data_IF_911743984647
#
_entry.id   IF_911743984647
#
_cell.length_a   1.000
_cell.length_b   1.000
_cell.length_c   1.000
_cell.angle_alpha   90.00
_cell.angle_beta   90.00
_cell.angle_gamma   90.00
#
_symmetry.space_group_name_H-M   'P 1'
#
loop_
_entity.id
_entity.type
_entity.pdbx_description
1 polymer ?
#
# COMPACT_ATOMS: atom_id res chain seq x y z
N UNK A 1 19.69 -22.57 -10.31
CA UNK A 1 19.97 -21.39 -10.49
C UNK A 1 19.27 -20.79 -11.55
N UNK A 2 18.43 -19.20 -11.59
CA UNK A 2 17.34 -18.90 -11.97
C UNK A 2 18.05 -17.86 -12.74
N UNK A 3 17.57 -17.20 -13.78
CA UNK A 3 18.11 -15.86 -14.57
C UNK A 3 17.45 -14.80 -14.04
N UNK A 4 18.39 -14.30 -13.76
CA UNK A 4 18.03 -12.72 -12.72
C UNK A 4 16.91 -12.06 -13.04
N UNK A 5 16.74 -12.09 -14.63
CA UNK A 5 16.10 -11.03 -15.29
C UNK A 5 14.73 -11.54 -15.28
N UNK A 6 14.98 -12.74 -15.72
CA UNK A 6 13.56 -13.72 -15.58
C UNK A 6 12.53 -13.62 -14.56
N UNK A 7 13.15 -13.29 -13.55
CA UNK A 7 12.72 -13.85 -11.68
C UNK A 7 12.10 -12.07 -11.57
N UNK A 8 13.10 -11.34 -11.80
CA UNK A 8 12.85 -9.72 -11.86
C UNK A 8 11.24 -9.49 -11.89
N UNK A 9 11.42 -9.63 -13.97
CA UNK A 9 10.20 -9.05 -14.15
C UNK A 9 8.41 -9.83 -13.81
N UNK A 10 9.16 -11.33 -13.71
CA UNK A 10 8.18 -12.01 -12.92
C UNK A 10 7.65 -11.72 -11.35
N UNK A 11 8.31 -11.50 -10.77
CA UNK A 11 8.17 -11.05 -9.45
C UNK A 11 7.54 -9.75 -9.48
N UNK A 12 8.04 -8.54 -10.63
CA UNK A 12 7.25 -7.16 -10.37
C UNK A 12 5.77 -7.71 -11.19
N UNK A 13 5.58 -8.04 -12.19
CA UNK A 13 4.46 -8.81 -12.92
C UNK A 13 3.86 -9.11 -11.65
N UNK A 14 3.81 -10.25 -10.50
CA UNK A 14 3.37 -10.68 -9.74
C UNK A 14 2.68 -9.48 -8.48
N UNK A 15 3.49 -8.98 -8.15
CA UNK A 15 3.61 -7.53 -7.13
C UNK A 15 2.35 -6.61 -7.60
N UNK A 16 2.77 -6.02 -9.12
CA UNK A 16 2.05 -5.60 -9.89
C UNK A 16 0.18 -5.85 -9.38
N UNK A 17 0.28 -6.85 -10.16
CA UNK A 17 -1.44 -8.06 -10.13
C UNK A 17 -2.20 -8.13 -8.81
N UNK A 18 -1.17 -8.43 -7.80
CA UNK A 18 -1.66 -9.54 -6.52
C UNK A 18 -1.46 -8.81 -5.67
N UNK A 19 -0.55 -7.45 -5.22
CA UNK A 19 -0.81 -6.77 -4.30
C UNK A 19 -1.37 -5.48 -4.08
N UNK A 20 -2.28 -5.08 -3.39
CA UNK A 20 -3.07 -3.74 -3.96
C UNK A 20 -2.26 -2.46 -3.18
N UNK A 21 -2.21 -1.77 -4.07
CA UNK A 21 -1.44 -0.33 -3.85
C UNK A 21 -0.06 -1.02 -4.11
N UNK A 22 0.32 -1.67 -4.81
CA UNK A 22 1.73 -2.02 -4.59
C UNK A 22 2.56 -0.79 -5.41
N UNK A 23 2.15 0.05 -6.47
CA UNK A 23 2.67 0.83 -7.28
C UNK A 23 2.29 2.26 -6.88
N UNK A 24 2.88 3.54 -6.35
CA UNK A 24 2.44 4.63 -6.05
C UNK A 24 3.38 5.92 -6.98
N UNK A 25 2.86 6.76 -7.01
CA UNK A 25 3.54 8.36 -7.34
C UNK A 25 3.79 8.62 -6.12
N UNK A 26 5.33 9.36 -6.04
CA UNK A 26 5.72 9.94 -5.03
C UNK A 26 5.47 11.96 -5.58
N UNK A 27 4.81 12.50 -4.72
CA UNK A 27 5.02 14.23 -5.21
C UNK A 27 4.97 14.46 -3.99
N UNK A 28 6.06 15.68 -3.79
CA UNK A 28 6.72 16.54 -2.39
C UNK A 28 5.57 17.55 -2.43
N UNK A 29 5.01 18.50 -3.06
CA UNK A 29 4.38 19.28 -2.55
C UNK A 29 2.92 18.64 -3.14
N UNK A 30 2.33 17.63 -2.92
CA UNK A 30 0.91 17.51 -2.74
C UNK A 30 0.52 16.98 -1.36
N UNK A 31 -0.08 17.15 -0.78
CA UNK A 31 -1.18 16.19 0.24
C UNK A 31 -2.45 15.42 -0.22
N UNK A 32 -2.12 13.96 0.00
CA UNK A 32 -0.72 13.27 0.56
C UNK A 32 0.53 13.26 -0.56
N UNK A 33 1.53 12.83 -0.09
CA UNK A 33 2.72 13.06 -0.63
C UNK A 33 2.62 11.60 -1.66
N UNK A 34 2.26 10.93 -0.97
CA UNK A 34 2.06 9.40 -2.11
C UNK A 34 0.76 8.84 -2.61
N UNK A 35 0.80 8.82 -3.43
CA UNK A 35 -0.68 7.97 -4.11
C UNK A 35 -0.63 6.91 -4.88
N UNK A 36 -1.06 5.86 -4.45
CA UNK A 36 -0.81 4.55 -4.40
C UNK A 36 -1.90 4.32 -5.75
N UNK A 37 -1.84 3.58 -6.50
CA UNK A 37 -2.57 3.04 -7.31
C UNK A 37 -3.18 2.09 -7.12
N UNK A 38 -4.67 2.04 -7.38
CA UNK A 38 -5.18 0.46 -7.74
C UNK A 38 -4.63 -0.14 -8.74
N UNK A 39 -4.96 -1.93 -8.33
CA UNK A 39 -4.18 -2.68 -9.13
C UNK A 39 -5.38 -2.96 -10.39
N UNK A 40 -4.49 -2.67 -11.58
CA UNK A 40 -5.17 -2.60 -12.84
C UNK A 40 -5.26 -3.84 -13.50
N UNK A 41 -5.71 -4.34 -14.05
CA UNK A 41 -6.12 -5.60 -15.16
C UNK A 41 -4.92 -5.31 -16.41
N UNK A 42 -4.69 -4.06 -16.89
CA UNK A 42 -4.00 -4.33 -17.88
C UNK A 42 -2.71 -3.35 -17.02
N UNK A 43 -1.29 -3.96 -17.04
CA UNK A 43 -0.20 -3.34 -16.23
C UNK A 43 0.58 -3.34 -17.35
N UNK A 44 0.47 -4.03 -18.27
CA UNK A 44 1.26 -3.63 -19.39
C UNK A 44 0.73 -2.89 -20.86
N UNK A 45 1.75 -2.13 -21.65
CA UNK A 45 3.09 -2.43 -21.62
C UNK A 45 3.60 -1.84 -20.58
N UNK A 46 5.11 -1.89 -20.02
CA UNK A 46 5.70 -0.70 -18.93
C UNK A 46 6.78 -0.84 -19.41
N UNK A 47 7.84 0.08 -18.54
CA UNK A 47 9.40 -0.31 -18.14
C UNK A 47 9.81 -0.05 -17.10
N UNK A 48 10.69 -0.96 -16.91
CA UNK A 48 11.21 -1.42 -15.59
C UNK A 48 12.76 -0.95 -15.65
N UNK A 49 12.77 0.14 -14.56
CA UNK A 49 14.26 0.45 -14.59
C UNK A 49 14.84 0.27 -12.67
N UNK A 50 15.42 -1.11 -13.08
CA UNK A 50 15.68 -1.94 -12.04
C UNK A 50 17.41 -1.37 -11.35
N UNK A 51 17.12 -0.64 -9.83
CA UNK A 51 18.37 0.61 -9.67
C UNK A 51 19.08 -0.61 -8.62
N UNK A 52 20.01 -0.95 -9.48
CA UNK A 52 21.12 -1.59 -7.91
C UNK A 52 22.26 -1.49 -7.90
N UNK A 53 23.56 -2.24 -7.96
CA UNK A 53 24.68 -1.75 -8.03
C UNK A 53 25.04 -1.22 -9.27
N UNK A 54 24.38 -1.19 -10.35
CA UNK A 54 24.40 -0.67 -11.63
C UNK A 54 22.53 -0.25 -12.00
N UNK A 55 22.42 -0.11 -13.35
CA UNK A 55 21.36 0.24 -13.84
C UNK A 55 20.59 -0.88 -14.83
N UNK A 56 19.55 -1.33 -14.75
CA UNK A 56 18.86 -2.31 -16.16
C UNK A 56 17.39 -1.60 -16.29
N UNK A 57 17.40 -1.27 -17.50
CA UNK A 57 16.45 -1.13 -18.04
C UNK A 57 15.51 -2.04 -19.12
N UNK A 58 14.55 -2.34 -19.25
CA UNK A 58 13.69 -3.85 -19.33
C UNK A 58 12.51 -3.13 -20.05
N UNK A 59 12.60 -3.21 -21.05
CA UNK A 59 10.89 -3.19 -21.80
C UNK A 59 9.79 -4.12 -21.31
N UNK A 60 9.03 -3.89 -20.98
CA UNK A 60 8.00 -5.59 -20.64
C UNK A 60 6.62 -5.03 -21.28
N UNK A 61 6.51 -5.98 -22.41
CA UNK A 61 5.33 -5.98 -23.10
C UNK A 61 4.37 -6.95 -22.34
N UNK A 62 4.49 -8.06 -22.34
CA UNK A 62 3.38 -8.98 -21.77
C UNK A 62 4.40 -9.57 -20.72
N UNK A 63 3.30 -10.56 -20.02
CA UNK A 63 3.81 -11.80 -18.98
C UNK A 63 5.62 -12.32 -18.87
N UNK A 64 5.48 -12.80 -20.38
CA UNK A 64 6.94 -14.07 -21.12
C UNK A 64 7.91 -13.01 -22.10
N UNK A 65 6.92 -12.00 -22.26
CA UNK A 65 7.69 -10.98 -23.79
C UNK A 65 8.32 -9.66 -22.97
N UNK A 66 9.89 -9.90 -22.40
CA UNK A 66 10.38 -8.68 -22.22
C UNK A 66 11.86 -8.65 -23.15
N UNK A 67 12.32 -7.25 -22.84
CA UNK A 67 13.54 -6.57 -23.82
C UNK A 67 14.71 -6.13 -22.92
N UNK A 68 15.86 -6.60 -22.89
CA UNK A 68 16.30 -5.75 -22.21
C UNK A 68 16.90 -4.74 -23.15
N UNK A 69 16.58 -3.30 -22.48
CA UNK A 69 16.65 -2.32 -23.94
C UNK A 69 17.80 -1.38 -23.82
N UNK A 70 18.58 -1.07 -22.35
CA UNK A 70 19.58 -0.52 -22.08
C UNK A 70 19.96 -0.65 -20.53
N UNK A 71 20.68 0.08 -20.14
CA UNK A 71 21.36 -0.23 -18.69
C UNK A 71 22.45 1.07 -18.51
N UNK A 72 22.76 1.19 -17.17
CA UNK A 72 24.25 2.39 -16.87
C UNK A 72 24.72 1.76 -15.83
N UNK A 73 26.33 1.49 -16.19
CA UNK A 73 27.01 1.54 -14.78
C UNK A 73 27.07 2.40 -14.06
N UNK A 74 26.41 3.54 -13.93
CA UNK A 74 25.53 4.71 -12.72
C UNK A 74 25.04 3.86 -12.01
N UNK A 75 24.69 3.02 -10.73
CA UNK A 75 23.23 3.34 -10.18
C UNK A 75 23.67 3.22 -8.76
N UNK A 76 23.28 2.58 -7.71
CA UNK A 76 23.59 2.52 -6.12
C UNK A 76 24.98 2.37 -5.97
N UNK A 77 25.65 1.61 -6.69
CA UNK A 77 27.46 1.18 -6.52
C UNK A 77 28.07 2.18 -6.43
N UNK A 78 27.43 2.79 -7.62
CA UNK A 78 28.26 4.32 -8.15
C UNK A 78 28.00 5.22 -7.06
N UNK A 79 27.08 4.99 -6.10
CA UNK A 79 26.38 6.17 -5.52
C UNK A 79 27.32 6.00 -4.42
N UNK A 80 27.24 4.57 -3.67
CA UNK A 80 27.66 4.23 -2.98
C UNK A 80 29.46 4.48 -2.46
N UNK A 81 29.79 4.02 -3.87
CA UNK A 81 31.14 4.03 -3.60
C UNK A 81 32.24 5.46 -3.48
N UNK A 82 31.69 5.99 -4.69
CA UNK A 82 32.13 8.10 -4.64
C UNK A 82 32.07 8.08 -3.15
N UNK A 83 30.09 8.26 -3.01
CA UNK A 83 29.84 8.70 -1.69
C UNK A 83 30.87 8.10 -0.20
N UNK A 84 31.08 7.16 -0.56
CA UNK A 84 32.17 6.54 0.61
C UNK A 84 33.47 7.08 0.69
N UNK A 85 33.93 7.63 -1.05
CA UNK A 85 35.09 8.40 -1.08
C UNK A 85 35.56 9.98 -0.30
N UNK A 86 34.13 10.26 -0.77
CA UNK A 86 33.98 11.88 -0.76
C UNK A 86 33.55 12.18 1.11
N UNK A 87 32.37 11.47 1.62
CA UNK A 87 32.47 12.11 2.80
C UNK A 87 33.12 11.36 4.00
N UNK A 88 34.18 9.71 3.08
CA UNK A 88 34.08 8.64 4.44
C UNK A 88 33.49 7.83 5.36
N UNK A 89 32.20 8.03 5.09
CA UNK A 89 31.20 6.85 5.44
C UNK A 89 31.27 5.92 4.88
N UNK A 90 30.67 4.54 5.37
CA UNK A 90 31.11 3.39 4.94
C UNK A 90 29.56 2.96 5.12
N UNK A 91 28.53 3.24 5.58
CA UNK A 91 27.25 2.64 5.28
C UNK A 91 26.22 3.66 4.51
N UNK A 92 25.39 2.96 3.27
CA UNK A 92 24.83 3.55 2.69
C UNK A 92 23.74 4.43 3.28
N UNK A 93 22.85 4.17 4.52
CA UNK A 93 21.64 4.69 4.94
C UNK A 93 22.18 5.79 6.02
N UNK A 94 23.60 6.11 5.91
CA UNK A 94 24.17 6.97 6.47
C UNK A 94 24.55 8.60 5.44
N UNK A 95 24.87 7.56 4.51
CA UNK A 95 25.02 8.49 2.97
C UNK A 95 23.94 9.30 2.66
N UNK A 96 23.17 8.85 3.04
CA UNK A 96 21.56 8.94 2.16
C UNK A 96 21.20 9.97 3.28
N UNK A 97 21.21 9.69 4.85
CA UNK A 97 21.25 10.76 5.54
C UNK A 97 21.85 12.05 5.28
N UNK A 98 23.32 12.03 5.01
CA UNK A 98 24.18 13.32 4.80
C UNK A 98 23.24 14.04 3.58
N UNK A 99 22.97 13.24 2.67
CA UNK A 99 22.34 13.39 1.26
C UNK A 99 20.79 14.65 1.65
N UNK A 100 19.96 14.06 2.71
CA UNK A 100 18.80 14.63 2.80
C UNK A 100 19.50 15.72 3.63
N UNK A 101 20.51 16.45 4.13
CA UNK A 101 20.63 17.31 5.19
C UNK A 101 21.34 18.47 3.84
N UNK A 102 21.98 18.31 2.51
CA UNK A 102 22.79 18.84 2.48
C UNK A 102 22.50 19.54 0.91
N UNK A 103 23.14 20.57 0.89
CA UNK A 103 22.67 21.61 -0.10
C UNK A 103 23.48 22.07 -1.68
N UNK A 104 23.37 21.18 -2.12
CA UNK A 104 24.01 20.48 -3.67
C UNK A 104 24.28 22.27 -4.28
N UNK A 105 23.29 23.31 -4.10
CA UNK A 105 24.19 24.44 -4.84
C UNK A 105 25.05 25.02 -4.83
N UNK A 106 25.94 24.83 -3.50
CA UNK A 106 27.01 24.82 -3.28
C UNK A 106 28.26 24.30 -3.77
N UNK A 107 28.04 23.03 -4.28
CA UNK A 107 29.15 22.08 -5.12
C UNK A 107 28.54 22.46 -6.78
N UNK A 108 27.38 22.13 -7.21
CA UNK A 108 26.88 21.92 -8.24
C UNK A 108 26.81 23.56 -9.00
N UNK A 109 27.36 23.69 -10.36
CA UNK A 109 26.90 24.61 -10.79
C UNK A 109 25.53 24.86 -12.04
N UNK A 110 25.39 25.43 -11.72
CA UNK A 110 24.01 25.96 -12.24
C UNK A 110 23.86 26.84 -13.61
N UNK A 111 22.41 26.36 -14.11
CA UNK A 111 22.16 27.66 -15.20
C UNK A 111 22.64 29.00 -14.93
N UNK A 112 22.06 29.38 -13.86
CA UNK A 112 22.16 30.97 -13.49
C UNK A 112 23.80 31.28 -13.16
N UNK A 113 24.66 30.67 -12.84
CA UNK A 113 26.12 30.81 -12.52
C UNK A 113 26.59 30.89 -13.75
N UNK A 114 26.61 30.25 -15.01
CA UNK A 114 26.98 30.38 -16.27
C UNK A 114 25.83 31.58 -17.36
N UNK A 115 25.13 31.67 -17.27
CA UNK A 115 24.47 32.60 -17.91
C UNK A 115 23.83 33.68 -17.27
N UNK A 116 24.28 33.91 -16.01
CA UNK A 116 23.35 35.03 -15.01
C UNK A 116 21.76 34.99 -15.20
N UNK A 117 21.04 33.88 -15.30
CA UNK A 117 20.18 33.92 -15.06
C UNK A 117 19.13 33.00 -15.72
N UNK A 118 17.85 32.40 -15.89
CA UNK A 118 17.52 31.79 -16.89
C UNK A 118 18.00 31.86 -18.40
N UNK A 119 17.99 30.61 -18.94
CA UNK A 119 18.31 30.95 -20.34
C UNK A 119 16.44 30.41 -21.34
N UNK A 120 16.47 31.51 -21.63
CA UNK A 120 15.21 31.96 -22.16
C UNK A 120 15.05 31.04 -23.30
N UNK A 121 16.03 31.08 -24.43
CA UNK A 121 15.94 30.66 -25.83
C UNK A 121 16.11 28.94 -25.73
N UNK A 122 16.69 28.24 -24.60
CA UNK A 122 16.39 27.02 -24.50
C UNK A 122 15.29 26.39 -23.36
N UNK A 123 14.90 27.24 -22.85
CA UNK A 123 13.71 27.31 -21.41
C UNK A 123 14.27 26.62 -20.42
N UNK A 124 15.64 26.86 -20.37
CA UNK A 124 16.35 26.38 -19.30
C UNK A 124 15.96 27.36 -17.85
N UNK A 125 15.63 26.59 -16.80
CA UNK A 125 15.58 27.13 -15.51
C UNK A 125 16.98 27.93 -14.82
N UNK A 126 16.81 29.06 -14.30
CA UNK A 126 18.76 29.41 -13.70
C UNK A 126 18.90 28.19 -12.48
N UNK A 127 17.88 27.44 -11.97
CA UNK A 127 18.18 26.86 -10.63
C UNK A 127 18.21 25.65 -11.09
N UNK A 128 18.39 25.05 -12.44
CA UNK A 128 18.77 24.05 -13.50
C UNK A 128 20.00 23.41 -12.98
N UNK A 129 20.77 22.25 -13.14
CA UNK A 129 21.62 21.95 -12.51
C UNK A 129 22.46 22.00 -13.93
N UNK A 130 23.67 23.04 -14.12
CA UNK A 130 24.41 22.78 -15.57
C UNK A 130 25.66 21.62 -15.67
N UNK A 131 26.03 21.69 -14.53
CA UNK A 131 27.31 20.72 -13.93
C UNK A 131 27.30 20.38 -12.59
N UNK A 132 26.81 19.04 -12.62
CA UNK A 132 27.35 18.28 -11.45
C UNK A 132 28.44 18.58 -10.54
N UNK A 133 28.67 18.74 -9.88
CA UNK A 133 30.23 19.01 -9.16
C UNK A 133 31.09 19.66 -9.65
N UNK A 134 30.45 20.83 -10.51
CA UNK A 134 31.11 22.10 -11.65
C UNK A 134 31.80 23.19 -10.81
N UNK A 135 31.02 23.13 -9.29
CA UNK A 135 32.29 24.49 -8.40
C UNK A 135 33.38 23.74 -7.90
N UNK A 136 33.45 22.31 -7.88
CA UNK A 136 35.05 21.96 -7.35
C UNK A 136 35.82 22.20 -7.91
N UNK A 137 36.03 22.59 -9.55
CA UNK A 137 36.95 22.61 -10.34
C UNK A 137 37.61 23.84 -10.13
N UNK A 138 36.78 25.21 -9.44
CA UNK A 138 37.38 26.15 -9.34
C UNK A 138 37.15 27.24 -7.77
N UNK A 139 36.68 26.40 -7.25
CA UNK A 139 36.33 27.02 -5.87
C UNK A 139 37.61 26.46 -4.97
N UNK A 140 38.06 27.28 -3.99
CA UNK A 140 39.17 27.23 -3.32
C UNK A 140 38.64 26.81 -1.41
N UNK A 141 37.57 26.05 -1.97
CA UNK A 141 36.89 25.96 -0.35
C UNK A 141 36.54 24.25 -0.12
N UNK A 142 36.58 23.64 0.92
CA UNK A 142 36.18 22.92 0.85
C UNK A 142 34.66 22.62 0.72
N UNK A 143 34.02 21.82 0.53
CA UNK A 143 32.57 21.58 0.57
C UNK A 143 32.09 20.33 1.94
N UNK A 144 31.22 20.55 2.30
CA UNK A 144 30.68 19.99 3.56
C UNK A 144 29.78 18.96 2.97
N UNK A 145 30.32 17.57 3.92
CA UNK A 145 30.00 16.23 3.53
C UNK A 145 28.67 15.58 3.19
N UNK A 146 27.71 16.49 3.50
CA UNK A 146 25.94 16.70 3.55
C UNK A 146 25.85 17.50 1.60
N UNK A 147 26.58 18.47 1.28
CA UNK A 147 26.32 18.85 0.36
C UNK A 147 27.16 18.09 -1.19
N UNK A 148 28.38 17.51 -0.58
CA UNK A 148 28.69 16.89 -1.58
C UNK A 148 27.84 15.24 -1.81
N UNK A 149 27.06 14.86 -0.81
CA UNK A 149 26.54 13.21 -0.50
C UNK A 149 25.21 14.28 -1.55
N UNK A 150 24.62 15.11 -1.36
CA UNK A 150 23.08 15.41 -1.79
C UNK A 150 23.58 15.59 -3.27
N UNK A 151 25.05 16.32 -3.57
CA UNK A 151 25.20 16.94 -5.11
C UNK A 151 25.52 15.13 -5.70
N UNK A 152 26.14 14.60 -5.48
CA UNK A 152 26.11 13.03 -5.81
C UNK A 152 24.56 12.36 -5.83
N UNK A 153 23.73 12.43 -4.63
CA UNK A 153 22.64 11.21 -5.04
C UNK A 153 21.49 12.28 -6.19
N UNK A 154 21.68 13.53 -6.26
CA UNK A 154 21.38 14.39 -7.50
C UNK A 154 21.49 13.54 -8.64
N UNK A 155 23.29 13.88 -8.98
CA UNK A 155 23.86 13.56 -10.40
C UNK A 155 23.11 12.20 -10.83
N UNK A 156 23.30 11.01 -9.70
CA UNK A 156 22.70 9.83 -10.24
C UNK A 156 21.30 9.76 -10.26
N UNK A 157 20.67 10.29 -9.46
CA UNK A 157 19.23 10.81 -9.82
C UNK A 157 18.64 10.60 -11.27
N UNK A 158 19.25 12.24 -11.14
CA UNK A 158 19.05 12.94 -12.55
C UNK A 158 18.93 11.89 -13.98
N UNK A 159 20.53 11.35 -13.95
CA UNK A 159 20.71 10.23 -14.87
C UNK A 159 20.37 9.21 -15.21
N UNK A 160 19.74 8.77 -14.50
CA UNK A 160 18.65 7.39 -14.41
C UNK A 160 17.25 8.19 -14.50
N UNK A 161 16.36 9.25 -13.85
CA UNK A 161 15.42 9.76 -14.44
C UNK A 161 16.04 9.85 -16.22
N UNK A 162 16.55 10.66 -16.68
CA UNK A 162 16.80 10.83 -17.78
C UNK A 162 17.07 9.95 -18.76
N UNK A 163 18.22 9.17 -18.45
CA UNK A 163 18.11 7.42 -19.55
C UNK A 163 16.29 6.55 -19.13
N UNK A 164 15.76 6.86 -18.14
CA UNK A 164 14.41 6.25 -17.82
C UNK A 164 13.45 6.91 -19.05
N UNK A 165 13.28 8.35 -19.32
CA UNK A 165 12.59 9.15 -20.03
C UNK A 165 12.53 9.03 -21.41
N UNK A 166 14.40 8.62 -21.76
CA UNK A 166 14.52 8.58 -22.76
C UNK A 166 14.20 6.99 -23.83
N UNK A 167 14.58 6.26 -22.86
CA UNK A 167 14.07 4.68 -23.16
C UNK A 167 13.05 4.88 -23.17
N UNK A 168 11.84 5.26 -22.48
CA UNK A 168 10.37 5.13 -22.62
C UNK A 168 10.03 6.11 -23.72
N UNK A 169 10.14 7.08 -24.12
CA UNK A 169 9.90 7.81 -25.14
C UNK A 169 10.39 7.10 -26.58
N UNK A 170 11.50 6.50 -26.69
CA UNK A 170 11.73 5.69 -27.52
C UNK A 170 11.45 4.35 -27.51
N UNK A 171 10.40 4.40 -26.80
CA UNK A 171 9.40 3.13 -27.22
C UNK A 171 8.04 2.73 -26.75
N UNK A 172 7.38 4.51 -26.69
CA UNK A 172 6.15 5.20 -26.83
C UNK A 172 5.82 4.54 -25.65
N UNK A 173 6.18 4.55 -24.32
CA UNK A 173 5.94 4.18 -23.44
C UNK A 173 5.57 5.35 -22.24
N UNK A 174 4.03 5.14 -21.19
CA UNK A 174 3.71 6.26 -20.72
C UNK A 174 4.02 5.99 -18.98
N UNK A 175 4.44 4.85 -18.63
CA UNK A 175 4.68 3.93 -17.26
C UNK A 175 5.85 3.80 -17.49
N UNK A 176 6.61 3.99 -16.69
CA UNK A 176 8.03 3.96 -15.41
C UNK A 176 7.95 3.16 -14.65
N UNK A 177 8.25 1.72 -14.09
CA UNK A 177 8.43 1.64 -12.91
C UNK A 177 9.97 1.36 -12.32
N UNK A 178 10.31 2.32 -10.95
CA UNK A 178 11.63 1.89 -10.46
C UNK A 178 11.64 1.07 -9.42
N UNK A 179 12.40 -0.07 -9.29
CA UNK A 179 12.82 -1.21 -8.84
C UNK A 179 13.87 -1.23 -8.15
N UNK A 180 14.46 -1.80 -7.25
CA UNK A 180 16.15 -2.45 -6.98
C UNK A 180 16.01 -1.55 -5.65
N UNK A 181 17.09 -2.04 -5.06
CA UNK A 181 17.09 -1.42 -3.03
C UNK A 181 18.16 -0.21 -3.21
N UNK A 182 18.05 0.70 -4.55
CA UNK A 182 18.93 2.30 -4.19
C UNK A 182 17.83 3.20 -3.48
N UNK A 183 16.54 2.94 -4.02
CA UNK A 183 15.25 4.05 -3.59
C UNK A 183 14.96 3.90 -2.22
N UNK A 184 15.00 2.82 -1.66
CA UNK A 184 14.81 2.36 -0.26
C UNK A 184 13.48 3.31 0.16
N UNK A 185 12.51 3.48 -0.14
CA UNK A 185 11.84 4.58 0.10
C UNK A 185 11.73 6.13 0.40
N UNK A 186 13.47 6.70 -0.07
CA UNK A 186 13.64 7.98 0.32
C UNK A 186 13.20 8.83 -0.74
N UNK A 187 12.58 9.55 0.37
CA UNK A 187 11.53 10.85 -0.23
C UNK A 187 12.40 11.97 -1.28
N UNK A 188 13.77 12.03 -0.73
CA UNK A 188 14.89 12.90 -1.75
C UNK A 188 14.63 12.38 -3.43
N UNK A 189 15.45 10.62 -3.22
CA UNK A 189 15.42 9.98 -4.64
C UNK A 189 13.83 9.71 -5.66
N UNK A 190 13.17 9.76 -4.61
CA UNK A 190 12.14 9.19 -5.44
C UNK A 190 12.17 11.28 -6.34
N UNK A 191 11.62 11.97 -5.62
CA UNK A 191 11.56 13.46 -5.60
C UNK A 191 12.44 13.42 -6.89
N UNK A 192 14.14 13.47 -6.87
CA UNK A 192 14.54 13.48 -7.96
C UNK A 192 14.09 12.95 -9.32
N UNK A 193 14.26 11.52 -8.93
CA UNK A 193 13.80 10.89 -9.93
C UNK A 193 12.50 11.05 -10.69
N UNK A 194 11.04 11.68 -10.55
CA UNK A 194 10.20 12.34 -10.26
C UNK A 194 10.06 13.62 -11.22
N UNK A 195 10.76 14.62 -10.54
CA UNK A 195 10.88 15.31 -11.26
C UNK A 195 12.19 15.68 -12.82
N UNK A 196 12.91 14.63 -12.69
CA UNK A 196 13.62 14.23 -14.06
C UNK A 196 12.86 14.09 -15.00
N UNK A 197 12.09 13.25 -14.73
CA UNK A 197 11.25 12.46 -15.38
C UNK A 197 10.27 13.16 -16.28
N UNK A 198 9.51 14.07 -15.01
CA UNK A 198 8.13 15.10 -15.80
C UNK A 198 8.88 16.30 -16.57
N UNK A 199 10.39 17.25 -16.10
CA UNK A 199 11.20 17.57 -16.77
C UNK A 199 11.21 17.09 -18.20
N UNK A 200 11.92 15.97 -18.45
CA UNK A 200 12.28 15.49 -20.07
C UNK A 200 10.84 15.38 -20.75
N UNK A 201 9.91 14.69 -19.75
CA UNK A 201 8.61 14.11 -20.80
C UNK A 201 7.33 15.35 -21.18
N UNK A 202 7.79 15.92 -20.19
CA UNK A 202 6.30 17.32 -20.18
C UNK A 202 5.39 16.93 -19.46
N UNK A 203 5.20 15.77 -18.57
CA UNK A 203 4.15 15.19 -18.01
C UNK A 203 3.60 13.64 -18.85
N UNK A 204 4.57 13.71 -20.22
CA UNK A 204 3.86 12.42 -20.89
C UNK A 204 4.09 11.23 -20.30
N UNK A 205 4.99 11.28 -19.54
CA UNK A 205 5.47 9.96 -18.80
C UNK A 205 5.54 10.21 -17.31
N UNK A 206 4.90 8.71 -16.62
CA UNK A 206 4.70 8.93 -15.34
C UNK A 206 5.63 7.94 -14.45
N UNK A 207 6.33 8.44 -13.52
CA UNK A 207 7.17 7.78 -12.47
C UNK A 207 6.19 7.08 -11.38
N UNK A 208 6.95 5.97 -11.35
CA UNK A 208 6.03 4.66 -10.49
C UNK A 208 7.12 4.15 -9.79
N UNK A 209 6.97 3.92 -8.26
CA UNK A 209 7.35 3.75 -7.73
C UNK A 209 6.95 2.20 -6.89
N UNK A 210 7.42 1.29 -6.24
CA UNK A 210 7.16 -0.05 -6.08
C UNK A 210 7.94 0.15 -4.29
N UNK A 211 6.36 -0.50 -3.52
CA UNK A 211 6.78 -0.92 -2.07
C UNK A 211 7.61 -1.74 -1.89
N UNK A 212 7.38 -2.53 -2.92
CA UNK A 212 8.45 -4.12 -2.50
C UNK A 212 9.47 -3.83 -3.72
N UNK A 213 10.31 -3.15 -4.07
CA UNK A 213 11.50 -2.43 -5.31
C UNK A 213 12.22 -3.17 -4.46
N UNK A 214 12.83 -3.86 -3.53
CA UNK A 214 14.07 -4.58 -3.15
C UNK A 214 13.78 -6.30 -3.56
N UNK A 215 12.68 -6.55 -3.74
CA UNK A 215 12.41 -7.98 -3.40
C UNK A 215 11.98 -8.55 -4.44
N UNK A 216 11.65 -8.33 -5.90
CA UNK A 216 11.59 -8.28 -6.68
C UNK A 216 12.35 -9.28 -7.48
N UNK A 217 13.28 -9.65 -7.57
CA UNK A 217 13.84 -10.77 -7.95
C UNK A 217 13.87 -12.46 -6.72
N UNK A 218 13.98 -12.07 -5.51
CA UNK A 218 13.67 -13.23 -5.17
C UNK A 218 11.99 -13.73 -5.11
N UNK A 219 10.82 -12.82 -4.95
CA UNK A 219 9.79 -13.01 -5.28
C UNK A 219 9.38 -13.86 -6.55
N UNK A 220 10.20 -13.49 -7.52
CA UNK A 220 10.78 -14.30 -8.63
C UNK A 220 10.89 -15.30 -8.69
N UNK A 221 11.96 -15.71 -8.13
CA UNK A 221 12.62 -17.26 -7.85
C UNK A 221 12.27 -17.90 -7.15
N UNK A 222 11.08 -17.41 -6.24
CA UNK A 222 10.45 -18.71 -5.03
C UNK A 222 9.18 -18.72 -6.21
N UNK A 223 8.47 -17.99 -6.89
CA UNK A 223 7.71 -17.95 -7.52
C UNK A 223 7.68 -19.31 -8.76
N UNK A 224 8.94 -19.04 -9.50
CA UNK A 224 9.32 -20.32 -10.47
C UNK A 224 9.73 -21.19 -9.71
N UNK A 225 10.10 -21.43 -8.05
CA UNK A 225 9.62 -22.95 -7.97
C UNK A 225 8.46 -23.15 -7.31
N UNK A 226 8.07 -22.03 -7.25
CA UNK A 226 6.42 -22.37 -6.34
C UNK A 226 6.06 -22.89 -7.69
N UNK A 227 5.90 -22.44 -9.04
CA UNK A 227 5.11 -22.85 -9.72
C UNK A 227 5.05 -24.24 -10.62
N UNK A 228 6.06 -25.23 -10.04
CA UNK A 228 5.57 -26.75 -9.57
C UNK A 228 4.08 -26.66 -9.72
N UNK A 229 4.05 -26.13 -8.61
CA UNK A 229 2.09 -26.03 -8.50
C UNK A 229 1.64 -25.24 -9.20
N UNK A 230 0.79 -25.49 -10.24
CA UNK A 230 -0.13 -24.62 -11.01
C UNK A 230 -0.67 -23.62 -10.69
N UNK A 231 0.42 -22.46 -10.77
CA UNK A 231 0.14 -20.65 -10.34
C UNK A 231 -1.20 -20.38 -10.59
N UNK A 232 -2.02 -20.43 -11.40
CA UNK A 232 -3.39 -19.95 -11.94
C UNK A 232 -4.70 -20.06 -10.78
N UNK A 233 -4.30 -21.35 -10.04
CA UNK A 233 -4.76 -21.85 -8.81
C UNK A 233 -5.32 -21.21 -7.51
N UNK A 234 -4.06 -19.51 -7.82
CA UNK A 234 -4.26 -19.73 -6.43
C UNK A 234 -4.31 -17.56 -5.96
N UNK A 235 -4.75 -17.57 -4.93
CA UNK A 235 -4.80 -15.82 -4.91
C UNK A 235 -3.96 -15.45 -3.91
N UNK A 236 -3.18 -14.60 -4.03
CA UNK A 236 -2.16 -13.86 -2.48
C UNK A 236 -2.62 -12.38 -2.48
N UNK A 237 -2.13 -12.54 -0.74
CA UNK A 237 -2.66 -11.00 -0.12
C UNK A 237 -1.17 -11.01 0.54
N UNK A 238 -1.14 -9.64 0.86
CA UNK A 238 -0.05 -9.18 1.59
C UNK A 238 -0.46 -9.09 3.43
N UNK A 239 0.03 -10.04 4.20
CA UNK A 239 -0.02 -10.22 5.66
C UNK A 239 0.37 -8.94 6.45
N UNK A 240 -0.20 -7.71 6.35
CA UNK A 240 -0.26 -6.64 7.10
C UNK A 240 0.49 -6.70 8.68
N UNK A 241 0.25 -7.88 9.15
CA UNK A 241 0.91 -7.77 10.53
C UNK A 241 1.96 -8.26 10.59
N UNK A 242 2.56 -9.12 9.78
CA UNK A 242 4.29 -9.80 9.77
C UNK A 242 4.77 -8.45 8.73
N UNK A 243 4.21 -8.05 7.88
CA UNK A 243 5.07 -6.95 6.56
C UNK A 243 5.75 -5.62 7.27
N UNK A 244 6.81 -5.10 6.76
CA UNK A 244 7.17 -3.82 7.37
C UNK A 244 7.11 -2.93 5.82
N UNK A 245 6.11 -2.11 5.45
CA UNK A 245 5.98 -1.45 3.94
C UNK A 245 7.03 -0.04 3.68
N UNK A 246 6.38 0.79 3.65
CA UNK A 246 7.50 1.88 3.42
C UNK A 246 7.66 2.36 5.01
N UNK A 247 8.40 1.96 5.84
CA UNK A 247 8.71 2.53 7.45
C UNK A 247 9.56 3.90 6.39
N UNK A 248 9.65 4.91 7.02
CA UNK A 248 10.16 6.12 6.52
C UNK A 248 11.46 5.62 7.78
N UNK A 249 12.87 5.40 7.33
CA UNK A 249 14.14 5.42 7.84
C UNK A 249 14.71 6.69 8.65
N UNK A 250 13.95 6.81 9.81
CA UNK A 250 14.17 7.93 10.95
C UNK A 250 13.38 7.42 11.90
N UNK A 251 13.85 6.62 12.96
CA UNK A 251 14.42 6.70 14.31
C UNK A 251 15.51 7.69 14.27
N UNK A 252 15.30 8.24 15.00
CA UNK A 252 16.87 9.38 15.56
C UNK A 252 17.81 8.00 16.20
N UNK A 253 19.26 8.37 15.74
CA UNK A 253 19.72 7.62 16.34
C UNK A 253 20.11 7.37 17.95
N UNK A 254 19.12 7.15 18.42
CA UNK A 254 18.69 6.51 20.17
C UNK A 254 20.11 5.95 20.52
N UNK A 255 20.82 5.76 21.11
CA UNK A 255 22.11 4.92 21.32
C UNK A 255 21.44 3.60 22.09
N UNK A 256 20.13 3.10 21.85
CA UNK A 256 19.79 1.71 22.58
C UNK A 256 18.49 1.29 21.81
N UNK A 257 19.25 0.13 21.09
CA UNK A 257 18.53 -1.49 20.80
C UNK A 257 19.71 -1.54 19.88
N UNK A 258 21.04 -1.85 19.30
CA UNK A 258 21.68 -2.51 18.71
C UNK A 258 22.48 -4.11 19.28
N UNK A 259 21.83 -4.30 19.19
CA UNK A 259 22.67 -5.98 19.44
C UNK A 259 21.42 -6.86 18.43
N UNK A 260 22.33 -7.44 16.98
CA UNK A 260 22.14 -8.50 16.63
C UNK A 260 20.57 -8.77 15.97
N UNK A 261 19.96 -8.15 15.50
CA UNK A 261 18.71 -7.91 14.56
C UNK A 261 19.04 -7.71 13.43
N UNK A 262 19.22 -8.15 12.06
CA UNK A 262 19.31 -7.81 10.54
C UNK A 262 17.86 -7.51 10.36
N UNK A 263 17.46 -6.13 11.25
CA UNK A 263 15.69 -6.17 10.61
C UNK A 263 15.88 -5.86 8.87
N UNK A 264 15.69 -6.80 8.19
CA UNK A 264 15.46 -6.69 6.86
C UNK A 264 13.54 -6.33 6.86
N UNK A 265 13.82 -5.36 5.95
CA UNK A 265 12.24 -5.61 5.23
C UNK A 265 11.26 -6.33 5.44
N UNK A 266 10.36 -6.69 5.99
CA UNK A 266 9.52 -8.05 5.62
C UNK A 266 8.53 -7.89 4.73
N UNK A 267 8.40 -8.62 3.79
CA UNK A 267 7.31 -9.11 3.46
C UNK A 267 6.84 -10.38 3.48
N UNK A 268 5.38 -10.47 3.93
CA UNK A 268 5.02 -11.53 4.45
C UNK A 268 3.35 -11.78 3.81
N UNK A 269 3.55 -12.92 2.96
CA UNK A 269 2.37 -13.19 1.91
C UNK A 269 1.35 -14.08 2.23
N UNK A 270 0.31 -14.34 2.31
CA UNK A 270 -0.88 -15.36 2.90
C UNK A 270 -1.21 -15.73 1.24
N UNK A 271 -0.71 -17.13 0.76
CA UNK A 271 -1.62 -18.07 0.06
C UNK A 271 -3.28 -18.19 0.26
N UNK A 272 -3.97 -18.03 -0.70
CA UNK A 272 -5.33 -18.66 -0.84
C UNK A 272 -5.42 -19.58 -1.60
N UNK A 273 -5.56 -21.04 -1.18
CA UNK A 273 -5.90 -22.10 -1.78
C UNK A 273 -7.12 -22.00 -3.04
N UNK A 274 -7.92 -20.97 -3.34
CA UNK A 274 -8.94 -20.81 -4.59
C UNK A 274 -8.23 -19.06 -5.29
N UNK A 275 -9.00 -19.54 -6.09
CA UNK A 275 -8.33 -18.04 -7.14
C UNK A 275 -9.64 -17.36 -6.54
N UNK A 276 -9.85 -16.15 -6.18
CA UNK A 276 -10.51 -14.76 -5.90
C UNK A 276 -11.34 -14.04 -7.56
N UNK A 277 -12.42 -13.99 -8.04
CA UNK A 277 -13.15 -13.90 -9.11
C UNK A 277 -13.77 -12.20 -8.34
N UNK A 278 -14.04 -11.18 -9.49
CA UNK A 278 -15.17 -9.94 -9.24
C UNK A 278 -16.14 -10.94 -8.99
N UNK A 279 -17.16 -10.22 -8.29
CA UNK A 279 -18.09 -10.13 -8.08
C UNK A 279 -19.32 -10.11 -9.75
N UNK A 280 -19.91 -11.29 -9.49
CA UNK A 280 -20.74 -11.27 -10.80
C UNK A 280 -21.76 -10.43 -11.12
N UNK A 281 -22.13 -9.43 -10.49
CA UNK A 281 -23.25 -8.29 -10.90
C UNK A 281 -22.55 -6.83 -10.50
N UNK A 282 -20.99 -7.18 -10.62
CA UNK A 282 -20.65 -5.65 -10.83
C UNK A 282 -21.01 -5.09 -12.47
N UNK A 283 -20.96 -3.60 -12.26
CA UNK A 283 -20.97 -3.08 -13.53
C UNK A 283 -20.58 -2.62 -14.59
N UNK A 284 -19.49 -2.27 -13.70
CA UNK A 284 -18.01 -2.11 -13.97
C UNK A 284 -16.92 -2.79 -13.11
N UNK A 285 -16.57 -3.95 -12.97
CA UNK A 285 -15.41 -4.25 -11.96
C UNK A 285 -13.80 -3.66 -12.04
N UNK A 286 -13.21 -3.35 -13.08
CA UNK A 286 -12.23 -2.16 -12.63
C UNK A 286 -12.38 -0.88 -12.27
N UNK A 287 -13.24 -0.64 -11.96
CA UNK A 287 -13.94 0.86 -12.00
C UNK A 287 -14.28 1.23 -10.29
N UNK A 288 -14.39 -0.28 -9.80
CA UNK A 288 -15.25 -0.63 -8.63
C UNK A 288 -14.02 -0.85 -7.40
N UNK A 289 -14.12 0.22 -6.43
CA UNK A 289 -13.70 0.54 -5.36
C UNK A 289 -14.42 0.29 -3.87
N UNK A 290 -14.09 -1.12 -3.25
CA UNK A 290 -15.16 -1.21 -1.91
C UNK A 290 -14.44 -0.38 -0.83
N UNK A 291 -13.04 -0.05 -1.04
CA UNK A 291 -13.27 0.99 0.29
C UNK A 291 -13.29 2.62 -0.25
N UNK A 292 -14.42 3.06 0.29
CA UNK A 292 -15.07 4.42 -0.03
C UNK A 292 -14.37 5.59 0.64
N UNK A 293 -13.31 5.46 1.81
CA UNK A 293 -12.87 6.70 2.66
C UNK A 293 -11.51 5.58 2.43
N UNK A 294 -10.59 6.57 1.87
CA UNK A 294 -9.43 7.05 2.31
C UNK A 294 -8.64 7.74 3.43
N UNK A 295 -8.38 6.61 4.53
CA UNK A 295 -7.86 7.04 5.92
C UNK A 295 -6.39 7.34 5.41
N UNK A 296 -5.59 7.62 4.76
CA UNK A 296 -4.49 8.35 4.33
C UNK A 296 -4.45 9.91 4.09
N UNK A 297 -5.35 9.90 3.52
CA UNK A 297 -5.72 12.19 2.78
C UNK A 297 -6.73 12.42 3.96
N UNK A 298 -8.17 11.72 4.57
CA UNK A 298 -8.68 12.45 5.90
C UNK A 298 -8.42 11.92 7.21
N UNK A 299 -7.41 12.89 7.40
CA UNK A 299 -6.64 13.07 9.23
C UNK A 299 -8.22 12.75 10.29
N UNK A 300 -8.99 13.45 9.97
CA UNK A 300 -10.34 13.60 10.98
C UNK A 300 -10.84 11.64 11.37
N UNK A 301 -11.67 11.35 10.21
CA UNK A 301 -11.53 9.91 9.85
C UNK A 301 -10.44 9.29 10.22
N UNK A 302 -9.36 9.01 10.00
CA UNK A 302 -8.31 8.73 10.41
C UNK A 302 -7.72 8.67 12.03
N UNK A 303 -8.24 9.77 12.75
CA UNK A 303 -8.31 9.33 14.44
C UNK A 303 -9.44 9.09 14.46
N UNK A 304 -10.40 9.23 13.82
CA UNK A 304 -11.53 8.23 14.68
C UNK A 304 -11.45 7.18 14.53
N UNK A 305 -11.56 6.42 13.43
CA UNK A 305 -11.17 5.13 13.39
C UNK A 305 -10.02 4.24 13.96
N UNK A 306 -8.66 4.76 13.88
CA UNK A 306 -7.88 4.52 14.78
C UNK A 306 -8.45 4.21 16.19
N UNK A 307 -9.15 4.89 17.17
CA UNK A 307 -9.23 5.54 18.39
C UNK A 307 -10.19 4.67 18.61
N UNK A 308 -10.91 4.22 17.71
CA UNK A 308 -12.28 3.29 17.61
C UNK A 308 -11.58 1.58 17.61
N UNK A 309 -10.83 1.58 16.78
CA UNK A 309 -9.59 -0.14 16.82
C UNK A 309 -9.15 0.18 18.35
N UNK A 310 -8.23 1.23 19.13
CA UNK A 310 -7.56 1.17 20.34
C UNK A 310 -9.18 0.84 21.42
N UNK A 311 -9.49 1.63 21.47
CA UNK A 311 -10.51 1.48 22.35
C UNK A 311 -11.49 -0.08 22.60
N UNK A 312 -11.61 -0.63 21.15
CA UNK A 312 -12.04 -2.16 20.86
C UNK A 312 -11.14 -3.23 21.31
N UNK A 313 -9.95 -2.66 21.53
CA UNK A 313 -8.70 -3.57 21.81
C UNK A 313 -9.04 -4.66 22.90
N UNK A 314 -9.18 -4.17 24.01
CA UNK A 314 -9.94 -4.91 25.44
C UNK A 314 -10.89 -5.86 25.22
N UNK A 315 -11.69 -4.91 24.87
CA UNK A 315 -13.25 -6.43 23.87
C UNK A 315 -12.49 -7.27 23.35
N UNK A 316 -11.76 -7.22 22.05
CA UNK A 316 -11.33 -8.39 21.29
C UNK A 316 -10.36 -9.14 21.94
N UNK A 317 -9.47 -8.55 22.82
CA UNK A 317 -8.73 -9.50 24.09
C UNK A 317 -9.66 -10.76 24.59
N UNK A 318 -10.74 -10.34 25.06
CA UNK A 318 -11.61 -10.74 26.38
C UNK A 318 -12.02 -12.15 25.37
N UNK A 319 -12.54 -11.51 24.26
CA UNK A 319 -13.37 -12.56 23.22
C UNK A 319 -12.33 -13.30 22.70
N UNK A 320 -11.00 -13.42 22.33
CA UNK A 320 -9.76 -14.50 22.24
C UNK A 320 -9.52 -15.42 23.39
N UNK A 321 -9.62 -14.63 24.39
CA UNK A 321 -9.41 -15.80 25.87
C UNK A 321 -10.74 -16.87 25.91
N UNK A 322 -11.77 -16.11 25.89
CA UNK A 322 -12.88 -16.71 25.72
C UNK A 322 -13.22 -17.81 24.71
N UNK A 323 -12.93 -17.63 23.90
CA UNK A 323 -12.78 -18.63 22.50
C UNK A 323 -12.17 -19.73 22.80
N UNK A 324 -11.08 -19.91 23.79
CA UNK A 324 -10.48 -21.03 24.13
C UNK A 324 -9.96 -21.32 25.55
N UNK A 325 -11.38 -21.33 25.92
CA UNK A 325 -11.62 -21.71 27.97
C UNK A 325 -10.42 -22.55 28.23
N UNK A 326 -10.45 -23.80 27.22
CA UNK A 326 -9.22 -25.31 27.92
C UNK A 326 -7.72 -24.82 27.53
N UNK A 327 -7.37 -23.81 26.89
CA UNK A 327 -6.18 -23.41 26.75
C UNK A 327 -5.41 -22.51 27.96
N UNK A 328 -4.17 -23.30 28.58
CA UNK A 328 -3.57 -22.72 29.27
C UNK A 328 -2.62 -20.95 29.30
N UNK A 329 -2.59 -20.82 28.20
CA UNK A 329 -1.64 -20.08 27.38
C UNK A 329 -2.31 -18.30 26.55
N UNK A 330 -4.10 -19.40 26.76
CA UNK A 330 -4.63 -18.15 25.70
C UNK A 330 -4.55 -16.89 26.53
N UNK A 331 -4.45 -16.47 27.90
CA UNK A 331 -4.28 -15.24 28.24
C UNK A 331 -2.61 -14.44 28.28
N UNK A 332 -1.60 -15.56 27.95
CA UNK A 332 -0.48 -14.94 27.42
C UNK A 332 -0.50 -14.58 26.01
N UNK A 333 -0.77 -15.46 25.07
CA UNK A 333 -1.18 -15.20 23.72
C UNK A 333 -2.05 -14.12 23.57
N UNK A 334 -2.70 -14.07 23.97
CA UNK A 334 -3.98 -12.50 23.85
C UNK A 334 -3.13 -11.43 24.58
N UNK A 335 -2.40 -11.27 25.08
CA UNK A 335 -1.64 -9.80 25.40
C UNK A 335 -0.42 -9.58 24.72
N UNK A 336 0.12 -10.56 24.24
CA UNK A 336 1.18 -10.71 22.97
C UNK A 336 0.54 -9.71 21.78
N UNK A 337 -1.12 -10.17 21.37
CA UNK A 337 -1.54 -9.96 20.72
C UNK A 337 -1.96 -8.50 20.60
N UNK A 338 -2.48 -7.68 22.28
CA UNK A 338 -2.97 -6.71 22.03
C UNK A 338 -1.53 -5.63 22.17
N UNK A 339 -0.31 -5.90 22.46
CA UNK A 339 0.84 -5.24 22.32
C UNK A 339 1.30 -5.19 20.87
N UNK A 340 1.25 -6.50 20.25
CA UNK A 340 1.92 -6.51 18.32
C UNK A 340 0.92 -5.14 18.03
N UNK A 341 -0.77 -5.79 17.88
CA UNK A 341 -1.81 -5.19 17.52
C UNK A 341 -1.60 -3.40 17.71
N UNK A 342 -1.71 -3.18 18.64
CA UNK A 342 -1.39 -1.57 19.16
C UNK A 342 -0.20 -1.14 18.95
N UNK A 343 0.92 -1.46 18.75
CA UNK A 343 2.24 -1.08 18.04
C UNK A 343 1.91 -0.65 16.73
N UNK A 344 1.00 -1.62 15.80
CA UNK A 344 0.58 -1.69 14.80
C UNK A 344 -0.21 0.01 14.28
N UNK A 345 -1.12 0.13 15.04
CA UNK A 345 -1.87 1.40 15.27
C UNK A 345 -1.56 2.33 15.66
N UNK A 346 -0.20 2.14 16.24
CA UNK A 346 0.75 3.71 16.25
C UNK A 346 1.41 4.16 15.32
N UNK A 347 2.06 3.09 15.12
CA UNK A 347 2.77 3.01 13.43
C UNK A 347 1.78 3.73 12.25
N UNK A 348 0.54 3.15 12.08
CA UNK A 348 -0.29 3.55 11.33
C UNK A 348 -0.31 4.75 11.84
N UNK A 349 -0.44 6.13 12.97
CA UNK A 349 -0.90 7.36 13.54
C UNK A 349 -0.03 8.23 12.83
N UNK A 350 1.44 7.39 13.07
CA UNK A 350 2.68 8.43 12.29
C UNK A 350 2.53 7.85 11.28
N UNK A 351 2.46 7.02 10.29
CA UNK A 351 2.71 7.23 9.21
C UNK A 351 1.65 6.15 8.68
N UNK A 352 0.52 6.79 8.09
CA UNK A 352 -0.45 6.20 7.57
C UNK A 352 -0.50 5.33 6.49
N UNK A 353 0.80 5.62 5.42
CA UNK A 353 1.29 4.95 3.99
C UNK A 353 1.94 4.02 4.67
N UNK A 354 2.59 3.57 5.32
CA UNK A 354 3.22 2.31 6.03
C UNK A 354 3.30 1.25 5.01
N UNK A 355 1.66 0.50 5.14
CA UNK A 355 1.19 -0.26 4.39
C UNK A 355 0.27 -0.04 2.87
N UNK A 356 0.65 1.03 2.06
CA UNK A 356 -0.18 1.58 1.02
C UNK A 356 -1.32 2.19 1.82
N UNK A 357 -2.52 2.42 0.99
CA UNK A 357 -3.56 3.41 1.17
C UNK A 357 -4.46 2.11 2.84
N UNK A 358 -4.05 3.38 3.66
CA UNK A 358 -5.01 3.17 5.00
C UNK A 358 -6.38 3.31 4.84
N UNK A 359 -7.24 1.81 4.94
CA UNK A 359 -8.75 2.21 5.27
C UNK A 359 -9.62 1.36 6.11
N UNK A 360 -10.53 1.67 6.32
CA UNK A 360 -11.39 0.59 7.62
C UNK A 360 -10.97 -1.06 7.45
N UNK A 361 -10.78 -0.74 6.01
CA UNK A 361 -10.22 -2.61 6.06
C UNK A 361 -9.19 -3.21 5.95
N UNK A 362 -8.17 -2.29 5.50
CA UNK A 362 -6.54 -2.37 6.07
C UNK A 362 -6.50 -3.16 7.42
N UNK A 363 -7.27 -2.15 8.82
CA UNK A 363 -6.84 -1.89 9.82
C UNK A 363 -7.66 -3.34 10.38
N UNK A 364 -8.74 -3.99 9.63
CA UNK A 364 -9.89 -4.86 10.15
C UNK A 364 -8.39 -6.32 9.81
N UNK A 365 -8.33 -6.17 8.79
CA UNK A 365 -7.27 -7.15 8.11
C UNK A 365 -6.07 -7.21 8.61
N UNK A 366 -5.46 -6.25 9.36
CA UNK A 366 -4.35 -6.08 10.65
C UNK A 366 -4.51 -7.03 11.64
N UNK A 367 -6.16 -6.38 12.06
CA UNK A 367 -6.29 -7.44 13.63
C UNK A 367 -6.40 -8.51 13.12
N UNK A 368 -7.10 -9.44 12.03
CA UNK A 368 -7.40 -10.62 11.78
C UNK A 368 -6.01 -11.06 11.48
N UNK A 369 -5.56 -10.21 11.25
CA UNK A 369 -4.03 -11.30 10.34
C UNK A 369 -3.08 -10.75 12.35
N UNK A 370 -3.01 -10.42 12.88
CA UNK A 370 -2.32 -10.30 14.34
C UNK A 370 -3.06 -11.33 15.56
N UNK A 371 -4.36 -11.67 15.17
CA UNK A 371 -5.11 -12.74 15.95
C UNK A 371 -4.77 -14.02 15.30
N UNK A 372 -4.41 -14.76 14.10
CA UNK A 372 -4.59 -15.20 13.46
C UNK A 372 -2.93 -15.81 13.67
N UNK A 373 -1.80 -14.79 14.06
CA UNK A 373 -0.72 -15.02 14.24
C UNK A 373 -0.60 -15.59 15.76
N UNK A 374 -1.06 -15.17 16.54
CA UNK A 374 -1.28 -15.57 18.13
C UNK A 374 -2.56 -16.89 18.49
N UNK A 375 -3.12 -17.39 17.32
CA UNK A 375 -3.30 -19.11 17.19
C UNK A 375 -5.09 -18.57 17.72
N UNK A 376 -5.47 -17.20 16.96
CA UNK A 376 -7.04 -17.22 17.69
C UNK A 376 -7.99 -16.68 16.39
N UNK A 377 -8.13 -18.24 15.53
CA UNK A 377 -8.61 -17.91 13.97
C UNK A 377 -9.97 -17.19 14.22
N UNK A 378 -10.77 -17.50 14.98
CA UNK A 378 -12.47 -17.07 15.28
C UNK A 378 -12.64 -16.68 16.42
N UNK A 379 -12.09 -15.43 17.23
CA UNK A 379 -12.79 -15.26 18.53
C UNK A 379 -13.94 -15.41 18.84
N UNK A 380 -15.16 -14.89 17.55
CA UNK A 380 -16.39 -14.57 17.62
C UNK A 380 -17.20 -16.20 17.15
N UNK A 381 -16.41 -16.86 17.00
CA UNK A 381 -17.44 -18.79 16.37
C UNK A 381 -18.60 -18.93 17.54
N UNK A 382 -18.19 -19.09 18.68
CA UNK A 382 -19.11 -19.66 19.45
C UNK A 382 -20.50 -18.03 19.59
N UNK A 383 -20.32 -17.30 19.49
CA UNK A 383 -21.20 -16.06 18.87
C UNK A 383 -21.87 -16.21 18.18
N UNK A 384 -21.37 -16.34 16.99
CA UNK A 384 -21.98 -16.19 15.83
C UNK A 384 -22.66 -17.65 15.48
N UNK A 385 -22.51 -19.39 16.05
CA UNK A 385 -23.06 -20.11 16.24
C UNK A 385 -24.66 -19.64 17.28
N UNK A 386 -24.07 -19.26 18.60
CA UNK A 386 -25.57 -19.00 19.28
C UNK A 386 -26.33 -17.91 18.83
N UNK A 387 -25.89 -16.90 17.71
CA UNK A 387 -26.99 -15.74 16.98
C UNK A 387 -27.38 -16.77 15.96
N UNK A 388 -26.50 -16.94 15.22
CA UNK A 388 -27.32 -18.18 14.20
C UNK A 388 -28.52 -18.87 14.44
N UNK A 389 -28.46 -19.96 15.81
CA UNK A 389 -29.24 -20.53 16.31
C UNK A 389 -30.64 -19.78 16.68
N UNK A 390 -29.78 -18.63 17.42
CA UNK A 390 -31.84 -17.55 17.50
C UNK A 390 -31.99 -17.21 16.20
N UNK A 391 -31.71 -17.09 15.12
CA UNK A 391 -32.18 -16.39 13.79
C UNK A 391 -32.98 -17.77 13.19
N UNK A 392 -32.14 -18.70 13.41
CA UNK A 392 -32.83 -20.09 12.60
C UNK A 392 -34.10 -19.93 13.45
N UNK A 393 -34.53 -20.06 14.42
CA UNK A 393 -35.78 -20.51 15.08
C UNK A 393 -36.60 -18.73 14.54
N UNK A 394 -36.49 -17.92 14.50
CA UNK A 394 -37.18 -16.53 14.00
C UNK A 394 -37.49 -16.81 12.35
N UNK A 395 -36.73 -17.60 11.58
CA UNK A 395 -36.80 -17.72 10.39
C UNK A 395 -37.78 -18.11 9.36
N UNK A 396 -38.76 -18.90 10.22
CA UNK A 396 -40.24 -19.37 9.74
C UNK A 396 -41.40 -18.64 10.53
N UNK A 397 -40.94 -17.78 11.43
CA UNK A 397 -41.74 -16.60 11.67
C UNK A 397 -42.00 -15.57 10.27
N UNK A 398 -40.44 -15.40 10.05
CA UNK A 398 -40.61 -14.23 9.10
C UNK A 398 -41.24 -14.34 7.64
N UNK A 399 -40.84 -15.74 7.42
CA UNK A 399 -40.91 -16.38 6.03
C UNK A 399 -42.59 -15.95 6.21
N UNK A 400 -43.61 -17.01 7.24
CA UNK A 400 -45.11 -16.56 6.95
C UNK A 400 -45.13 -15.07 6.66
N UNK A 401 -45.27 -13.87 7.76
CA UNK A 401 -45.29 -12.80 7.72
C UNK A 401 -44.43 -11.91 6.31
N UNK A 402 -43.71 -12.30 5.52
CA UNK A 402 -43.57 -12.00 4.52
C UNK A 402 -44.45 -12.74 3.50
N UNK A 403 -44.83 -13.82 3.38
CA UNK A 403 -46.05 -14.34 2.65
C UNK A 403 -46.87 -13.78 2.47
N UNK A 404 -47.59 -13.02 3.65
CA UNK A 404 -48.65 -12.64 3.76
C UNK A 404 -48.69 -11.10 3.39
N UNK A 405 -47.46 -10.41 2.49
CA UNK A 405 -47.57 -9.09 2.31
C UNK A 405 -48.14 -9.26 0.83
N UNK A 406 -48.28 -8.08 -0.43
CA UNK A 406 -47.79 -8.04 -1.58
C UNK A 406 -47.08 -7.97 -1.85
N UNK A 407 -46.75 -8.42 -3.35
CA UNK A 407 -45.32 -8.17 -3.70
C UNK A 407 -44.58 -6.98 -3.47
N UNK A 408 -44.91 -5.44 -3.98
CA UNK A 408 -44.43 -4.70 -3.48
C UNK A 408 -43.85 -4.47 -2.29
N UNK A 409 -44.98 -4.65 -1.12
CA UNK A 409 -44.86 -4.71 0.13
C UNK A 409 -43.87 -5.40 0.50
N UNK A 410 -43.95 -6.17 0.42
CA UNK A 410 -42.97 -7.79 0.82
C UNK A 410 -41.61 -7.30 0.21
N UNK A 411 -41.56 -6.72 -0.82
CA UNK A 411 -39.74 -6.04 -1.13
C UNK A 411 -39.38 -4.48 -0.20
N UNK A 412 -40.24 -4.17 0.08
CA UNK A 412 -39.79 -3.37 0.68
C UNK A 412 -39.58 -3.70 2.21
N UNK A 413 -40.08 -5.25 2.80
CA UNK A 413 -39.98 -5.28 4.02
C UNK A 413 -38.79 -6.50 4.07
N UNK A 414 -38.48 -6.96 2.31
CA UNK A 414 -36.71 -7.47 2.72
C UNK A 414 -35.76 -6.36 2.96
N UNK A 415 -35.59 -5.61 2.13
CA UNK A 415 -34.60 -4.58 2.03
C UNK A 415 -34.56 -3.87 3.42
N UNK A 416 -36.05 -3.96 4.20
CA UNK A 416 -35.81 -3.44 5.53
C UNK A 416 -34.97 -4.21 6.75
N UNK A 417 -35.78 -5.64 6.58
CA UNK A 417 -34.48 -7.06 7.02
C UNK A 417 -33.58 -6.60 6.64
N UNK A 418 -32.87 -6.98 5.21
CA UNK A 418 -31.54 -6.90 5.12
C UNK A 418 -31.05 -5.33 6.34
N UNK A 419 -30.97 -4.38 6.16
CA UNK A 419 -30.58 -3.43 6.90
C UNK A 419 -30.74 -3.30 8.23
N UNK A 420 -31.46 -4.23 8.71
CA UNK A 420 -31.81 -4.37 10.65
C UNK A 420 -30.86 -5.37 10.71
N UNK A 421 -30.64 -6.65 9.47
CA UNK A 421 -29.97 -8.03 10.17
C UNK A 421 -28.21 -7.63 10.08
N UNK A 422 -27.36 -6.15 9.25
CA UNK A 422 -26.45 -5.91 9.79
C UNK A 422 -26.45 -5.30 10.97
N UNK A 423 -27.37 -5.16 11.82
CA UNK A 423 -26.88 -4.70 13.21
C UNK A 423 -26.40 -6.16 13.76
N UNK A 424 -26.04 -6.85 13.72
CA UNK A 424 -26.11 -8.19 13.87
C UNK A 424 -24.24 -9.21 13.95
N UNK A 425 -23.71 -8.10 12.99
CA UNK A 425 -22.56 -8.26 12.56
C UNK A 425 -21.29 -7.51 13.60
N UNK A 426 -22.05 -6.88 14.95
CA UNK A 426 -21.08 -6.79 15.73
C UNK A 426 -19.77 -5.58 15.25
N UNK A 427 -20.17 -5.05 13.99
CA UNK A 427 -19.10 -4.03 13.43
C UNK A 427 -18.96 -3.10 14.21
N UNK A 428 -20.02 -2.54 14.56
CA UNK A 428 -19.70 -0.98 15.00
C UNK A 428 -19.74 -0.94 16.79
N UNK A 429 -19.13 -0.22 17.28
CA UNK A 429 -19.36 -0.08 18.57
C UNK A 429 -20.64 0.42 19.17
N UNK A 430 -20.94 1.07 18.38
CA UNK A 430 -22.74 1.57 19.09
C UNK A 430 -23.65 -0.02 19.18
N UNK A 431 -23.60 -0.47 18.26
CA UNK A 431 -24.11 -1.91 18.03
C UNK A 431 -23.37 -2.97 19.05
N UNK A 432 -22.32 -2.99 19.48
CA UNK A 432 -21.94 -4.00 20.49
C UNK A 432 -22.37 -3.38 21.66
N UNK A 433 -22.32 -2.08 22.34
CA UNK A 433 -23.02 -1.37 23.42
C UNK A 433 -24.15 -1.87 23.59
N UNK A 434 -25.53 -1.71 22.58
CA UNK A 434 -26.58 -2.19 23.09
C UNK A 434 -26.83 -4.08 22.95
N UNK A 435 -25.89 -4.92 22.16
CA UNK A 435 -26.05 -6.30 22.38
C UNK A 435 -25.37 -6.50 23.44
N UNK A 436 -24.45 -5.96 24.08
CA UNK A 436 -24.04 -6.18 25.41
C UNK A 436 -24.24 -5.79 26.50
N UNK A 437 -25.10 -4.54 26.78
CA UNK A 437 -26.48 -4.27 27.43
C UNK A 437 -27.56 -4.51 27.47
N UNK A 438 -28.12 -5.03 26.58
CA UNK A 438 -29.46 -5.23 26.48
C UNK A 438 -29.53 -6.75 25.87
N UNK A 439 -29.67 -7.97 26.58
CA UNK A 439 -29.79 -9.45 26.15
C UNK A 439 -31.27 -9.50 25.16
N UNK A 440 -32.53 -8.62 25.81
CA UNK A 440 -33.23 -8.87 24.96
C UNK A 440 -33.31 -8.15 23.16
N UNK A 441 -32.78 -7.11 23.62
CA UNK A 441 -32.47 -6.85 21.77
C UNK A 441 -32.63 -7.88 20.56
N UNK A 442 -33.31 -7.68 19.79
CA UNK A 442 -33.50 -8.74 18.42
C UNK A 442 -34.17 -8.05 17.86
N UNK A 443 -34.37 -9.02 16.89
CA UNK A 443 -34.34 -8.51 15.03
C UNK A 443 -35.63 -7.83 15.20
N UNK A 444 -36.81 -7.74 15.45
CA UNK A 444 -37.58 -6.97 15.52
C UNK A 444 -37.67 -5.26 16.03
N UNK A 445 -37.26 -5.01 17.35
CA UNK A 445 -36.56 -3.82 17.90
C UNK A 445 -35.57 -3.39 16.77
N UNK A 446 -34.70 -4.23 16.30
CA UNK A 446 -33.67 -3.15 15.36
C UNK A 446 -34.07 -3.22 14.37
N UNK A 447 -35.22 -3.56 13.34
CA UNK A 447 -36.72 -3.17 12.56
C UNK A 447 -37.15 -1.81 13.17
N UNK A 448 -37.44 -1.79 14.17
CA UNK A 448 -38.25 -0.36 14.62
C UNK A 448 -37.02 0.82 14.99
N UNK A 449 -36.49 0.53 15.20
CA UNK A 449 -34.89 1.60 15.36
C UNK A 449 -34.39 1.88 14.20
N UNK A 450 -34.84 1.51 13.09
CA UNK A 450 -34.34 1.58 11.22
C UNK A 450 -35.00 2.88 11.15
N UNK A 451 -33.87 3.75 11.16
CA UNK A 451 -34.57 5.56 10.31
C UNK A 451 -35.32 4.48 8.88
N UNK A 452 -36.09 6.19 8.99
CA UNK A 452 -37.40 5.74 7.65
C UNK A 452 -36.79 6.37 6.63
N UNK A 453 -37.21 5.93 5.26
CA UNK A 453 -36.47 6.33 4.26
C UNK A 453 -37.15 7.85 4.14
N UNK A 454 -36.07 8.59 2.91
CA UNK A 454 -35.01 8.08 2.20
C UNK A 454 -33.83 7.57 3.52
N UNK A 455 -32.77 6.29 2.83
CA UNK A 455 -31.72 6.04 3.70
C UNK A 455 -31.01 6.97 2.91
N UNK A 456 -29.68 6.65 3.80
CA UNK A 456 -28.45 7.93 3.36
C UNK A 456 -27.97 7.20 1.61
N UNK A 457 -27.81 5.50 1.00
CA UNK A 457 -27.92 5.62 0.07
C UNK A 457 -29.11 4.84 -0.33
N UNK A 458 -29.70 5.65 -0.97
CA UNK A 458 -31.18 4.66 -1.59
C UNK A 458 -31.63 4.89 -2.43
N UNK A 459 -31.15 3.55 -3.52
CA UNK A 459 -31.51 3.42 -4.67
C UNK A 459 -32.83 2.16 -4.76
N UNK A 460 -33.58 1.91 -3.62
CA UNK A 460 -34.77 1.24 -3.45
C UNK A 460 -36.04 1.14 -4.80
N UNK A 461 -36.18 2.31 -5.32
CA UNK A 461 -37.18 2.81 -6.10
C UNK A 461 -36.14 2.39 -7.37
N UNK A 462 -35.37 2.39 -7.97
CA UNK A 462 -34.58 2.43 -9.04
C UNK A 462 -34.72 0.45 -9.51
N UNK A 463 -34.23 -0.13 -8.15
CA UNK A 463 -34.17 -1.63 -7.87
C UNK A 463 -35.13 -2.04 -8.35
N UNK A 464 -36.41 -1.44 -7.29
CA UNK A 464 -37.64 -2.11 -6.92
C UNK A 464 -37.94 -1.97 -8.76
N UNK A 465 -38.05 -0.90 -9.75
CA UNK A 465 -38.72 -0.84 -10.96
C UNK A 465 -37.84 -1.87 -11.96
N UNK A 466 -36.71 -1.58 -11.52
CA UNK A 466 -35.65 -3.19 -12.48
C UNK A 466 -36.22 -4.60 -11.69
N UNK A 467 -36.95 -4.73 -10.64
CA UNK A 467 -37.16 -5.81 -10.81
C UNK A 467 -38.54 -6.22 -11.34
N UNK A 468 -39.60 -5.09 -11.52
CA UNK A 468 -40.78 -5.13 -11.98
C UNK A 468 -40.45 -5.88 -13.69
N UNK A 469 -39.78 -5.43 -14.28
CA UNK A 469 -39.54 -5.11 -15.33
C UNK A 469 -39.27 -6.39 -16.22
N UNK A 470 -38.44 -7.54 -14.96
CA UNK A 470 -37.94 -8.97 -15.44
C UNK A 470 -39.04 -9.70 -14.53
N UNK A 471 -40.00 -8.97 -14.15
CA UNK A 471 -40.89 -10.28 -13.82
C UNK A 471 -42.36 -10.42 -14.78
N UNK A 472 -42.53 -9.44 -15.09
CA UNK A 472 -43.28 -9.31 -16.69
C UNK A 472 -42.54 -9.96 -17.60
#
# INVERSE_FOLDING_TARGET
KEDVMTCLIKGCNFVLKNIPHEAFVYQKDSDPEFRFQTNHPHIFPYLLVNIGSGVSIVKVETEDRFEWVGGSSIGGGTFWGLGALLTKTKKFDELLHLASRGQHSNVDMLVRDVYGGAHQTLGLSGNLIASSFGKSATADQEFSKEDMAKSLLHMISNDIGQLACLHARLHSLDRVYFGGFFIRGHPVTMRTITYSINFFSKGEVQALFLRHEGYLGAIGAFLKGAEQDNPNQYSWGENYAGSSGLMSTSPELGPAQRARSGTFDLLEMDRLERPLVNLPLLLDPPSYVPDTVDLTDDALARKYWLTCFEEALDGVVKRAVASQPDSVDAAERAEKFRQKYWNKLQTLRQQPFAYGTLTVRSLLDTREHCLNEFNFPDPYSKVKQRENGVALRCFPGVVRSLDALGWEERQLALVKGLLAGNVFDWGAKAVSDVLESDPCFGFEEAKRKLQERPWLVDSYSEWLQRLKITVE
#
